data_IF_591829309420
#
_entry.id   IF_591829309420
#
_cell.length_a   1.000
_cell.length_b   1.000
_cell.length_c   1.000
_cell.angle_alpha   90.00
_cell.angle_beta   90.00
_cell.angle_gamma   90.00
#
_symmetry.space_group_name_H-M   'P 1'
#
loop_
_entity.id
_entity.type
_entity.pdbx_description
1 polymer ?
#
# COMPACT_ATOMS: atom_id res chain seq x y z
N UNK A 1 -24.45 -9.87 28.01
CA UNK A 1 -23.58 -9.91 26.94
C UNK A 1 -22.75 -8.47 27.15
N UNK A 2 -23.41 -7.22 26.77
CA UNK A 2 -22.97 -5.90 26.48
C UNK A 2 -22.03 -5.22 27.97
N UNK A 3 -22.74 -5.82 28.64
CA UNK A 3 -21.84 -4.99 30.31
C UNK A 3 -20.92 -5.81 30.64
N UNK A 4 -20.82 -7.31 30.41
CA UNK A 4 -19.76 -8.39 30.49
C UNK A 4 -18.59 -7.54 29.56
N UNK A 5 -18.73 -7.32 28.64
CA UNK A 5 -17.87 -6.58 27.44
C UNK A 5 -17.43 -5.46 28.31
N UNK A 6 -17.84 -4.50 28.27
CA UNK A 6 -17.26 -3.22 28.89
C UNK A 6 -16.92 -3.23 30.21
N UNK A 7 -16.91 -4.39 30.90
CA UNK A 7 -16.16 -4.39 31.90
C UNK A 7 -14.90 -4.77 31.76
N UNK A 8 -15.09 -6.01 30.92
CA UNK A 8 -13.55 -6.35 30.57
C UNK A 8 -12.68 -5.59 29.76
N UNK A 9 -13.18 -4.79 28.70
CA UNK A 9 -12.54 -3.37 28.30
C UNK A 9 -11.84 -2.49 29.07
N UNK A 10 -12.69 -2.00 29.93
CA UNK A 10 -12.48 -1.71 31.32
C UNK A 10 -11.05 -2.14 32.31
N UNK A 11 -10.63 -3.61 32.57
CA UNK A 11 -9.75 -4.42 32.78
C UNK A 11 -8.86 -4.36 32.22
N UNK A 12 -9.07 -4.30 30.99
CA UNK A 12 -8.16 -4.18 29.91
C UNK A 12 -7.09 -2.83 29.63
N UNK A 13 -7.98 -1.77 29.62
CA UNK A 13 -7.19 -0.49 29.45
C UNK A 13 -6.53 -0.55 31.14
N UNK A 14 -6.82 -0.56 32.31
CA UNK A 14 -6.17 -0.33 33.38
C UNK A 14 -5.10 -1.24 33.30
N UNK A 15 -5.07 -2.73 32.77
CA UNK A 15 -3.85 -3.55 32.41
C UNK A 15 -2.80 -3.03 31.81
N UNK A 16 -3.21 -1.93 30.56
CA UNK A 16 -2.44 -1.62 29.86
C UNK A 16 -1.80 -0.31 30.09
N UNK A 17 -2.56 0.38 31.06
CA UNK A 17 -2.00 1.97 32.15
C UNK A 17 -0.92 0.91 32.84
N UNK A 18 -0.93 0.13 33.55
CA UNK A 18 0.02 -0.31 34.55
C UNK A 18 1.16 -0.89 33.83
N UNK A 19 1.15 -1.81 32.82
CA UNK A 19 2.21 -2.16 31.82
C UNK A 19 3.06 -1.07 30.70
N UNK A 20 2.23 -0.22 30.65
CA UNK A 20 2.97 0.91 30.00
C UNK A 20 3.91 1.91 31.64
N UNK A 21 3.29 1.67 32.54
CA UNK A 21 4.57 2.42 33.56
C UNK A 21 5.75 1.22 34.16
N UNK A 22 5.59 0.25 33.45
CA UNK A 22 6.81 -0.87 33.73
C UNK A 22 7.57 -1.80 32.48
N UNK A 23 7.16 -0.75 31.13
CA UNK A 23 8.21 -1.29 29.99
C UNK A 23 9.36 -0.39 30.49
N UNK A 24 10.48 -0.95 31.21
CA UNK A 24 12.01 -0.74 30.37
C UNK A 24 12.48 -1.67 29.66
N UNK A 25 12.28 -1.43 28.35
CA UNK A 25 12.38 -2.48 27.12
C UNK A 25 13.87 -2.94 26.84
N UNK A 26 13.99 -3.97 27.47
CA UNK A 26 15.60 -4.77 27.44
C UNK A 26 15.20 -5.21 26.52
N UNK A 27 16.50 -4.85 25.01
CA UNK A 27 16.63 -5.09 24.00
C UNK A 27 17.02 -6.90 23.87
N UNK A 28 17.39 -7.54 25.34
CA UNK A 28 17.56 -8.87 25.68
C UNK A 28 16.23 -9.17 26.36
N UNK A 29 15.72 -10.84 26.08
CA UNK A 29 14.73 -11.68 26.63
C UNK A 29 14.61 -12.78 26.51
N UNK A 30 14.52 -13.72 27.34
CA UNK A 30 14.57 -15.21 27.52
C UNK A 30 13.19 -15.74 26.73
N UNK A 31 12.98 -16.93 25.79
CA UNK A 31 12.01 -17.36 25.43
C UNK A 31 11.27 -17.57 26.73
N UNK A 32 9.88 -17.31 26.16
CA UNK A 32 8.55 -17.64 27.04
C UNK A 32 7.67 -18.67 26.23
N UNK A 33 7.30 -19.90 26.31
CA UNK A 33 6.11 -20.17 26.29
C UNK A 33 5.22 -21.03 27.31
N UNK A 34 3.63 -20.81 26.70
CA UNK A 34 3.01 -20.47 28.11
C UNK A 34 1.69 -20.75 27.12
N UNK A 35 1.02 -22.50 28.12
CA UNK A 35 -0.30 -22.70 27.64
C UNK A 35 -0.99 -22.80 28.79
N UNK A 36 -2.40 -21.36 27.60
CA UNK A 36 -3.32 -20.52 28.48
C UNK A 36 -4.71 -21.83 28.80
N UNK A 37 -4.97 -22.40 30.08
CA UNK A 37 -5.87 -22.99 30.39
C UNK A 37 -7.07 -22.30 30.81
N UNK A 38 -8.18 -22.78 30.56
CA UNK A 38 -9.50 -21.87 30.83
C UNK A 38 -9.26 -22.58 32.40
N UNK A 39 -9.92 -21.64 33.73
CA UNK A 39 -10.15 -22.61 34.81
C UNK A 39 -11.98 -22.91 34.27
N UNK A 40 -12.32 -24.20 34.60
CA UNK A 40 -13.53 -24.36 34.49
C UNK A 40 -13.89 -24.29 35.98
N UNK A 41 -15.13 -23.31 35.36
CA UNK A 41 -16.16 -22.77 35.82
C UNK A 41 -17.20 -23.28 36.52
N UNK A 42 -18.01 -24.14 37.70
CA UNK A 42 -19.43 -25.25 37.49
C UNK A 42 -19.95 -24.64 36.14
N UNK A 43 -20.11 -23.55 35.43
CA UNK A 43 -21.20 -22.91 34.60
C UNK A 43 -21.30 -23.41 33.15
N UNK A 44 -19.41 -23.68 33.12
CA UNK A 44 -19.33 -24.30 31.46
C UNK A 44 -19.46 -25.84 31.23
N UNK A 45 -19.01 -26.66 33.02
CA UNK A 45 -19.43 -28.19 32.44
C UNK A 45 -20.81 -28.48 32.34
N UNK A 46 -21.42 -27.84 32.31
CA UNK A 46 -22.92 -27.84 32.49
C UNK A 46 -23.35 -27.76 30.26
N UNK A 47 -22.13 -27.27 29.88
CA UNK A 47 -22.53 -26.40 28.58
C UNK A 47 -22.10 -27.27 27.71
N UNK A 48 -20.93 -27.44 27.84
CA UNK A 48 -20.13 -28.84 27.01
C UNK A 48 -19.22 -28.12 26.40
N UNK A 49 -18.56 -26.98 26.14
CA UNK A 49 -17.90 -25.99 25.30
C UNK A 49 -16.72 -26.18 25.71
N UNK A 50 -16.06 -27.02 24.68
CA UNK A 50 -14.53 -27.29 24.52
C UNK A 50 -14.08 -26.07 23.81
N UNK A 51 -12.83 -25.70 24.50
CA UNK A 51 -12.44 -24.05 24.10
C UNK A 51 -11.11 -24.66 23.40
N UNK A 52 -10.48 -24.30 22.72
CA UNK A 52 -9.70 -24.24 21.62
C UNK A 52 -8.27 -23.91 22.39
N UNK A 53 -7.33 -24.81 22.74
CA UNK A 53 -5.94 -24.71 23.17
C UNK A 53 -5.64 -23.09 22.43
N UNK A 54 -5.20 -22.35 23.39
CA UNK A 54 -4.28 -21.31 23.10
C UNK A 54 -2.84 -21.24 23.75
N UNK A 55 -1.81 -21.04 22.76
CA UNK A 55 -0.41 -21.27 23.45
C UNK A 55 0.27 -19.66 22.93
N UNK A 56 0.69 -19.10 24.17
CA UNK A 56 1.40 -17.77 23.69
C UNK A 56 2.89 -18.02 24.05
N UNK A 57 3.30 -17.84 22.85
CA UNK A 57 4.83 -18.20 22.30
C UNK A 57 5.58 -16.62 22.14
N UNK A 58 6.69 -16.20 23.39
CA UNK A 58 7.75 -14.81 23.40
C UNK A 58 9.39 -15.54 22.89
N UNK A 59 9.55 -15.98 21.64
CA UNK A 59 10.76 -15.72 21.55
C UNK A 59 11.97 -15.19 21.80
N UNK A 60 13.32 -15.63 22.21
CA UNK A 60 14.38 -15.12 22.66
C UNK A 60 14.65 -13.97 21.86
N UNK A 61 15.38 -12.98 22.38
CA UNK A 61 16.03 -12.01 21.60
C UNK A 61 16.83 -11.76 22.04
N UNK A 62 18.31 -11.34 21.32
CA UNK A 62 19.58 -10.82 21.83
C UNK A 62 19.73 -9.66 21.20
N UNK A 63 20.03 -8.32 21.39
CA UNK A 63 20.83 -7.40 20.97
C UNK A 63 21.73 -7.75 19.77
N UNK A 64 22.58 -9.08 20.10
CA UNK A 64 23.50 -9.17 19.05
C UNK A 64 23.02 -10.44 18.29
N UNK A 65 21.86 -10.44 17.66
CA UNK A 65 21.65 -11.41 16.54
C UNK A 65 20.42 -10.59 15.82
N UNK A 66 20.43 -11.28 14.31
CA UNK A 66 18.99 -10.28 13.67
C UNK A 66 17.99 -11.33 13.69
N UNK A 67 16.92 -10.62 14.37
CA UNK A 67 15.49 -11.79 14.80
C UNK A 67 14.92 -11.84 13.56
N UNK A 68 14.78 -10.99 12.27
CA UNK A 68 14.02 -11.63 10.94
C UNK A 68 12.49 -11.15 11.23
N UNK A 69 12.44 -10.10 11.94
CA UNK A 69 10.73 -9.83 11.91
C UNK A 69 9.44 -10.46 11.93
N UNK A 70 8.84 -10.28 11.10
CA UNK A 70 7.27 -11.10 11.22
C UNK A 70 8.02 -12.46 10.91
N UNK A 71 8.62 -13.11 10.10
CA UNK A 71 9.03 -14.03 9.17
C UNK A 71 9.69 -14.96 10.36
N UNK A 72 10.64 -14.65 10.85
CA UNK A 72 11.62 -14.78 12.27
C UNK A 72 10.45 -15.46 13.25
N UNK A 73 9.40 -15.02 13.75
CA UNK A 73 8.20 -15.28 14.63
C UNK A 73 7.76 -16.11 13.87
N UNK A 74 7.15 -15.98 13.09
CA UNK A 74 6.14 -17.23 11.97
C UNK A 74 7.14 -18.70 12.59
N UNK A 75 7.96 -18.57 12.33
CA UNK A 75 8.97 -19.70 11.89
C UNK A 75 9.54 -20.54 12.72
N UNK A 76 9.41 -19.28 13.87
CA UNK A 76 9.66 -20.27 15.35
C UNK A 76 8.06 -21.22 16.15
N UNK A 77 7.09 -19.65 15.97
CA UNK A 77 5.67 -20.50 16.18
C UNK A 77 5.32 -21.86 15.37
N UNK A 78 5.96 -22.19 14.34
CA UNK A 78 6.36 -23.41 13.66
C UNK A 78 6.45 -24.65 13.76
N UNK A 79 7.85 -24.52 14.43
CA UNK A 79 8.76 -25.44 15.08
C UNK A 79 8.39 -25.46 16.63
N UNK A 80 7.28 -24.57 17.25
CA UNK A 80 6.76 -24.71 18.46
C UNK A 80 5.15 -25.64 18.17
N UNK A 81 4.78 -25.61 17.33
CA UNK A 81 3.41 -26.13 16.80
C UNK A 81 3.63 -27.78 16.28
N UNK A 82 5.22 -27.63 15.78
CA UNK A 82 5.44 -29.14 15.38
C UNK A 82 5.53 -29.73 16.66
N UNK A 83 5.76 -29.39 17.57
CA UNK A 83 6.25 -29.97 19.07
C UNK A 83 4.72 -30.45 19.99
N UNK A 84 3.64 -29.60 20.05
CA UNK A 84 2.63 -29.13 20.90
C UNK A 84 1.54 -29.57 19.82
N UNK A 85 1.24 -29.08 18.90
CA UNK A 85 0.42 -30.09 18.41
C UNK A 85 0.15 -31.01 16.89
N UNK A 86 1.56 -30.70 16.53
CA UNK A 86 1.71 -31.04 14.85
C UNK A 86 0.60 -31.20 13.67
N UNK A 87 0.41 -29.73 13.73
CA UNK A 87 -1.20 -29.47 13.29
C UNK A 87 -0.50 -29.48 11.44
N UNK A 88 -1.09 -30.74 10.33
CA UNK A 88 -0.64 -30.36 9.02
C UNK A 88 -0.86 -28.92 8.13
N UNK A 89 -1.86 -27.99 8.78
CA UNK A 89 -2.18 -26.73 8.27
C UNK A 89 -2.08 -25.57 8.90
N UNK A 90 -1.34 -24.32 8.32
CA UNK A 90 -1.50 -23.18 9.29
C UNK A 90 -1.84 -22.56 8.49
N UNK A 91 -3.14 -21.40 9.44
CA UNK A 91 -3.56 -20.27 9.36
C UNK A 91 -2.63 -19.13 9.90
N UNK A 92 -1.98 -17.85 8.72
CA UNK A 92 -1.82 -17.27 9.29
C UNK A 92 -2.65 -15.64 9.19
N UNK A 93 -2.96 -14.71 10.56
CA UNK A 93 -3.47 -13.78 10.31
C UNK A 93 -2.89 -12.46 11.12
N UNK A 94 -3.08 -11.88 10.61
CA UNK A 94 -2.69 -10.32 11.35
C UNK A 94 -2.96 -9.68 12.15
N UNK A 95 -2.62 -9.04 13.44
CA UNK A 95 -3.06 -8.13 14.45
C UNK A 95 -4.29 -7.66 14.30
N UNK A 96 -4.57 -7.21 13.41
CA UNK A 96 -5.37 -5.87 12.49
C UNK A 96 -6.41 -6.43 11.76
N UNK A 97 -6.33 -8.36 11.79
CA UNK A 97 -7.42 -8.71 11.03
C UNK A 97 -8.21 -10.07 11.75
N UNK A 98 -9.90 -9.85 11.67
CA UNK A 98 -10.58 -10.68 12.39
C UNK A 98 -11.23 -11.52 11.40
N UNK A 99 -11.32 -12.86 12.15
CA UNK A 99 -12.32 -13.54 11.36
C UNK A 99 -14.00 -13.48 11.15
N UNK A 100 -14.23 -13.06 9.91
CA UNK A 100 -15.83 -12.43 10.25
C UNK A 100 -16.82 -13.51 10.01
N UNK A 101 -16.09 -14.58 9.08
CA UNK A 101 -17.18 -15.66 8.84
C UNK A 101 -16.47 -16.98 9.70
N UNK A 102 -17.09 -17.88 10.71
CA UNK A 102 -16.84 -18.94 11.42
C UNK A 102 -16.28 -19.78 10.77
N UNK A 103 -17.07 -19.97 9.23
CA UNK A 103 -16.38 -21.01 8.10
C UNK A 103 -15.43 -20.73 7.55
N UNK A 104 -14.62 -19.75 7.69
CA UNK A 104 -13.75 -19.64 6.49
C UNK A 104 -12.76 -20.40 7.07
N UNK A 105 -12.25 -21.61 7.60
CA UNK A 105 -11.16 -22.40 8.05
C UNK A 105 -12.04 -23.48 6.83
N UNK A 106 -13.37 -23.72 7.38
CA UNK A 106 -14.06 -25.25 6.69
C UNK A 106 -13.97 -24.80 5.20
N UNK A 107 -14.08 -23.47 5.01
CA UNK A 107 -14.02 -23.28 3.11
C UNK A 107 -12.80 -23.38 2.73
N UNK A 108 -11.78 -23.12 3.49
CA UNK A 108 -10.50 -23.11 3.38
C UNK A 108 -10.05 -24.94 2.96
N UNK A 109 -10.37 -25.82 3.84
CA UNK A 109 -10.37 -27.06 3.74
C UNK A 109 -10.84 -27.52 2.56
N UNK A 110 -11.78 -26.89 1.84
CA UNK A 110 -12.56 -27.50 0.58
C UNK A 110 -11.55 -28.01 0.14
N UNK A 111 -10.60 -27.07 -0.33
CA UNK A 111 -9.87 -26.68 -1.25
C UNK A 111 -8.26 -27.90 -1.15
N UNK A 112 -8.04 -27.91 0.46
CA UNK A 112 -6.88 -28.60 1.00
C UNK A 112 -7.24 -30.36 0.81
N UNK A 113 -8.41 -30.46 0.90
CA UNK A 113 -8.58 -31.98 0.99
C UNK A 113 -9.27 -32.33 -0.27
N UNK A 114 -9.59 -31.82 -1.18
CA UNK A 114 -9.89 -31.90 -3.06
C UNK A 114 -8.71 -32.69 -3.28
N UNK A 115 -9.08 -34.25 -3.77
CA UNK A 115 -7.77 -34.80 -4.08
C UNK A 115 -7.42 -34.71 -5.55
N UNK A 116 -8.35 -33.93 -6.38
CA UNK A 116 -7.53 -33.59 -7.61
C UNK A 116 -6.58 -32.10 -6.94
N UNK A 117 -6.81 -31.13 -6.43
CA UNK A 117 -6.19 -29.51 -6.50
C UNK A 117 -4.94 -30.31 -5.33
N UNK A 118 -5.45 -31.13 -4.58
CA UNK A 118 -4.32 -31.22 -2.62
C UNK A 118 -2.95 -31.09 -2.92
N UNK A 119 -2.43 -32.30 -4.01
CA UNK A 119 -1.28 -32.53 -4.26
C UNK A 119 -0.14 -31.72 -4.76
N UNK A 120 -1.14 -30.21 -5.53
CA UNK A 120 0.53 -29.47 -5.86
C UNK A 120 -0.02 -28.02 -4.96
N UNK A 121 -1.13 -28.41 -4.01
CA UNK A 121 -1.78 -26.64 -3.67
C UNK A 121 -0.50 -26.85 -2.33
N UNK A 122 -0.16 -25.16 -2.08
CA UNK A 122 0.94 -24.99 -1.14
C UNK A 122 -0.27 -24.23 -0.25
N UNK A 123 -1.57 -22.92 -0.72
CA UNK A 123 -1.80 -22.34 0.08
C UNK A 123 -3.26 -21.74 -0.40
N UNK A 124 -4.38 -21.88 0.42
CA UNK A 124 -5.43 -20.28 0.00
C UNK A 124 -5.67 -19.61 0.40
N UNK A 125 -5.52 -18.51 -0.47
CA UNK A 125 -5.39 -17.02 -0.47
C UNK A 125 -6.59 -16.45 0.04
N UNK A 126 -7.15 -16.36 0.90
CA UNK A 126 -8.47 -15.11 0.77
C UNK A 126 -7.91 -13.55 0.70
N UNK A 127 -9.31 -12.69 0.03
CA UNK A 127 -8.87 -11.52 -0.38
C UNK A 127 -8.78 -10.69 1.37
N UNK A 128 -8.44 -9.69 1.39
CA UNK A 128 -8.27 -8.84 2.50
C UNK A 128 -9.34 -7.51 2.16
N UNK A 129 -10.39 -7.32 3.05
CA UNK A 129 -11.13 -6.72 3.47
C UNK A 129 -11.09 -5.86 4.40
N UNK A 130 -11.65 -4.55 4.62
CA UNK A 130 -11.42 -3.17 5.94
C UNK A 130 -12.78 -3.10 5.80
N UNK A 131 -12.77 -3.34 7.26
CA UNK A 131 -14.20 -2.82 8.05
C UNK A 131 -14.22 -0.67 7.89
N UNK A 132 -13.32 -0.29 8.17
CA UNK A 132 -13.24 0.97 7.88
C UNK A 132 -13.12 1.84 6.95
N UNK A 133 -13.20 1.59 5.90
CA UNK A 133 -12.97 2.33 4.30
C UNK A 133 -14.31 3.30 4.55
N UNK A 134 -14.44 4.03 3.97
CA UNK A 134 -15.33 5.46 3.42
C UNK A 134 -15.24 5.06 2.43
N UNK A 135 -17.07 5.78 1.96
CA UNK A 135 -17.74 5.77 0.61
C UNK A 135 -16.62 6.50 -0.16
N UNK A 136 -15.81 7.51 0.32
CA UNK A 136 -14.71 8.38 -0.65
C UNK A 136 -13.68 7.44 -0.50
N UNK A 137 -13.02 6.48 -0.36
CA UNK A 137 -11.41 5.64 -0.13
C UNK A 137 -10.97 6.72 -0.51
N UNK A 138 -10.61 8.27 0.00
CA UNK A 138 -9.60 8.89 -0.99
C UNK A 138 -8.27 8.54 -0.79
N UNK A 139 -8.11 7.56 -0.28
CA UNK A 139 -6.34 6.70 0.10
C UNK A 139 -6.09 5.54 -0.53
N UNK A 140 -7.37 5.19 -0.98
CA UNK A 140 -7.92 3.48 -2.33
C UNK A 140 -6.98 2.62 -1.21
N UNK A 141 -7.81 2.50 0.22
CA UNK A 141 -6.95 1.36 1.17
C UNK A 141 -7.82 0.53 1.09
N UNK A 142 -9.14 0.41 0.34
CA UNK A 142 -9.68 -0.70 -0.19
C UNK A 142 -8.59 -1.86 -1.40
N UNK A 143 -7.96 -1.02 -2.11
CA UNK A 143 -7.18 -1.13 -3.29
C UNK A 143 -8.15 -2.66 -4.26
N UNK A 144 -9.41 -2.21 -4.37
CA UNK A 144 -10.38 -2.49 -5.02
C UNK A 144 -10.30 -3.35 -6.23
N UNK A 145 -9.44 -2.78 -7.19
CA UNK A 145 -9.15 -2.85 -8.39
C UNK A 145 -8.38 -4.35 -8.58
N UNK A 146 -7.11 -3.82 -7.43
CA UNK A 146 -6.35 -4.60 -7.10
C UNK A 146 -6.72 -6.21 -6.50
N UNK A 147 -7.50 -6.25 -5.70
CA UNK A 147 -7.92 -7.51 -5.19
C UNK A 147 -9.25 -8.07 -6.05
N UNK A 148 -9.97 -7.49 -6.27
CA UNK A 148 -11.31 -7.77 -7.43
C UNK A 148 -11.03 -8.71 -8.80
N UNK A 149 -9.67 -7.59 -9.45
CA UNK A 149 -9.74 -7.68 -10.84
C UNK A 149 -8.20 -8.06 -11.68
N UNK A 150 -7.58 -7.41 -11.08
CA UNK A 150 -6.00 -7.74 -11.21
C UNK A 150 -5.64 -8.99 -10.98
N UNK A 151 -4.06 -9.45 -11.59
CA UNK A 151 -3.43 -10.19 -10.52
C UNK A 151 -2.90 -10.41 -8.85
N UNK A 152 -3.95 -11.61 -8.95
CA UNK A 152 -4.35 -11.67 -7.41
C UNK A 152 -3.44 -12.17 -6.80
N UNK A 153 -2.08 -11.70 -6.52
CA UNK A 153 -0.81 -11.69 -6.20
C UNK A 153 -0.32 -10.90 -5.07
N UNK A 154 -1.00 -11.13 -3.47
CA UNK A 154 -0.17 -10.19 -2.48
C UNK A 154 -0.24 -10.43 -1.24
N UNK A 155 0.87 -10.44 -0.31
CA UNK A 155 0.71 -9.34 1.01
C UNK A 155 2.13 -8.97 0.96
N UNK A 156 2.69 -9.13 2.29
CA UNK A 156 4.24 -8.82 2.67
C UNK A 156 5.26 -8.94 1.69
N UNK A 157 6.24 -8.17 1.79
CA UNK A 157 7.48 -8.59 0.73
C UNK A 157 8.04 -10.20 1.17
N UNK A 158 8.13 -10.46 2.33
CA UNK A 158 8.59 -11.97 2.90
C UNK A 158 7.37 -13.34 2.78
N UNK A 159 6.17 -12.24 2.05
CA UNK A 159 5.05 -13.31 1.75
C UNK A 159 4.94 -13.72 0.67
N UNK A 160 5.49 -12.43 -0.04
CA UNK A 160 5.34 -12.98 -1.36
C UNK A 160 6.40 -13.36 -1.99
N UNK A 161 7.62 -13.28 -1.57
CA UNK A 161 9.12 -14.17 -2.00
C UNK A 161 8.48 -15.42 -1.52
N UNK A 162 8.14 -15.74 -0.29
CA UNK A 162 7.67 -17.03 0.21
C UNK A 162 6.93 -17.76 -0.81
N UNK A 163 5.60 -17.14 -1.21
CA UNK A 163 4.63 -17.89 -2.25
C UNK A 163 5.29 -17.83 -3.34
N UNK A 164 6.16 -16.89 -4.05
CA UNK A 164 7.09 -17.08 -5.59
C UNK A 164 7.75 -18.47 -5.09
N UNK A 165 8.72 -18.58 -3.91
CA UNK A 165 9.51 -19.36 -3.95
C UNK A 165 8.57 -21.03 -3.98
N UNK A 166 7.67 -21.23 -3.41
CA UNK A 166 6.61 -22.17 -3.87
C UNK A 166 6.42 -22.84 -5.07
N UNK A 167 5.90 -21.85 -5.85
CA UNK A 167 5.05 -21.43 -7.19
C UNK A 167 6.60 -21.79 -8.34
N UNK A 168 7.88 -21.36 -7.79
CA UNK A 168 9.11 -21.33 -8.75
C UNK A 168 9.41 -23.79 -8.78
N UNK A 169 9.15 -24.02 -7.28
CA UNK A 169 9.03 -25.39 -6.74
C UNK A 169 7.89 -26.20 -7.78
N UNK A 170 6.72 -25.83 -8.32
CA UNK A 170 5.69 -26.24 -8.91
C UNK A 170 4.64 -26.33 -7.89
N UNK A 171 4.58 -25.78 -6.73
CA UNK A 171 3.57 -25.47 -5.96
C UNK A 171 2.15 -24.67 -7.32
N UNK A 172 0.82 -24.79 -6.64
CA UNK A 172 0.23 -23.72 -7.01
C UNK A 172 -0.81 -23.43 -5.50
N UNK A 173 -1.13 -22.02 -6.18
CA UNK A 173 -2.44 -21.74 -5.12
C UNK A 173 -3.87 -21.26 -5.59
N UNK A 174 -4.48 -21.34 -4.50
CA UNK A 174 -6.21 -20.79 -5.28
C UNK A 174 -6.04 -19.77 -4.27
N UNK A 175 -6.58 -18.19 -5.03
CA UNK A 175 -7.57 -17.27 -4.48
C UNK A 175 -8.81 -17.67 -4.14
N UNK A 176 -9.78 -17.73 -3.33
CA UNK A 176 -10.87 -17.52 -3.11
C UNK A 176 -11.45 -16.10 -2.14
N UNK A 177 -12.69 -16.20 -2.86
CA UNK A 177 -13.48 -14.63 -2.63
C UNK A 177 -14.57 -15.06 -2.28
N UNK A 178 -15.30 -15.93 -1.44
CA UNK A 178 -16.12 -16.17 -0.89
C UNK A 178 -17.26 -14.63 -0.36
N UNK A 179 -18.53 -14.89 -0.76
CA UNK A 179 -19.94 -13.88 -1.04
C UNK A 179 -19.86 -12.82 0.19
N UNK A 180 -19.41 -13.44 1.22
CA UNK A 180 -19.49 -12.78 3.00
C UNK A 180 -17.81 -12.96 3.26
N UNK A 181 -17.11 -11.56 3.11
CA UNK A 181 -15.82 -11.50 3.79
C UNK A 181 -15.03 -12.71 4.94
N UNK A 182 -14.64 -13.52 4.47
CA UNK A 182 -14.12 -14.19 5.27
C UNK A 182 -13.19 -13.46 6.23
N UNK A 183 -12.27 -12.62 6.17
CA UNK A 183 -11.90 -11.82 6.90
C UNK A 183 -11.86 -10.26 6.62
N UNK A 184 -11.77 -9.45 8.04
CA UNK A 184 -12.00 -8.16 7.99
C UNK A 184 -10.52 -7.61 8.57
N UNK A 185 -10.23 -6.96 8.27
CA UNK A 185 -9.18 -5.86 8.93
C UNK A 185 -9.24 -5.00 8.97
N UNK A 186 -8.39 -3.99 9.33
CA UNK A 186 -8.62 -2.02 9.30
C UNK A 186 -7.68 -2.09 8.60
N UNK A 187 -7.83 -0.73 7.58
CA UNK A 187 -6.88 -0.53 6.10
C UNK A 187 -6.70 1.32 7.08
N UNK A 188 -5.95 1.94 6.29
CA UNK A 188 -5.28 2.77 6.29
C UNK A 188 -6.15 4.08 6.32
N UNK A 189 -6.27 5.22 6.77
CA UNK A 189 -7.53 6.48 6.71
C UNK A 189 -6.36 7.75 7.19
N UNK A 190 -5.42 7.89 6.85
CA UNK A 190 -4.35 8.62 7.07
C UNK A 190 -3.68 8.95 5.95
N UNK A 191 -3.06 10.02 5.22
CA UNK A 191 -1.93 10.00 4.25
C UNK A 191 -1.03 9.58 4.77
N UNK A 192 -0.19 10.22 5.80
CA UNK A 192 1.08 9.41 6.80
C UNK A 192 1.11 7.70 6.21
N UNK A 193 0.04 7.06 6.76
CA UNK A 193 0.37 5.70 7.14
C UNK A 193 0.24 5.02 5.30
N UNK A 194 -0.68 5.32 4.68
CA UNK A 194 -0.59 5.28 3.37
C UNK A 194 1.06 5.22 2.57
N UNK A 195 1.93 6.74 2.69
CA UNK A 195 2.84 6.83 2.07
C UNK A 195 3.96 6.08 2.94
N UNK A 196 3.90 5.91 4.12
CA UNK A 196 4.82 4.53 4.69
C UNK A 196 4.88 3.53 4.57
N UNK A 197 3.42 2.75 4.53
CA UNK A 197 3.30 1.30 3.74
C UNK A 197 3.52 1.38 2.53
N UNK A 198 3.17 2.08 1.27
CA UNK A 198 3.52 1.77 0.18
C UNK A 198 4.94 2.13 -0.41
N UNK A 199 5.47 2.72 0.59
CA UNK A 199 7.11 3.02 0.54
C UNK A 199 7.85 2.05 1.31
N UNK A 200 7.42 1.10 2.11
CA UNK A 200 7.87 -0.13 2.38
C UNK A 200 8.02 -1.11 1.94
N UNK A 201 6.72 -1.39 1.35
CA UNK A 201 6.44 -1.99 0.48
C UNK A 201 7.28 -2.46 -0.52
N UNK A 202 7.29 -1.19 -1.69
CA UNK A 202 7.88 -1.21 -2.58
C UNK A 202 9.58 -1.63 -2.70
N UNK A 203 9.87 -0.68 -1.51
CA UNK A 203 11.07 -1.38 -1.50
C UNK A 203 11.95 -2.45 -1.13
N UNK A 204 10.65 -3.17 -0.09
CA UNK A 204 10.94 -4.79 0.18
C UNK A 204 11.07 -5.27 -1.35
N UNK A 205 9.68 -4.75 -2.20
CA UNK A 205 9.69 -5.50 -3.33
C UNK A 205 11.09 -5.53 -4.56
N UNK A 206 11.47 -4.13 -4.34
CA UNK A 206 12.81 -4.01 -5.49
C UNK A 206 13.78 -4.60 -4.52
N UNK A 207 14.14 -5.06 -3.44
CA UNK A 207 15.13 -5.35 -2.80
C UNK A 207 15.07 -7.00 -3.30
N UNK A 208 13.99 -7.71 -3.66
CA UNK A 208 13.34 -9.28 -4.11
C UNK A 208 13.94 -9.00 -5.30
N UNK A 209 13.89 -7.85 -6.20
CA UNK A 209 13.96 -8.27 -7.73
C UNK A 209 15.12 -7.65 -8.12
N UNK A 210 16.58 -7.44 -7.30
CA UNK A 210 18.13 -7.08 -7.21
C UNK A 210 18.10 -8.39 -6.62
N UNK A 211 17.42 -9.24 -5.85
CA UNK A 211 18.36 -10.27 -5.46
C UNK A 211 18.58 -11.60 -5.91
N UNK A 212 19.21 -12.74 -5.91
CA UNK A 212 19.12 -13.90 -6.14
C UNK A 212 17.76 -14.34 -6.49
N UNK A 213 16.78 -13.81 -5.50
CA UNK A 213 15.45 -14.68 -5.69
C UNK A 213 15.02 -13.70 -6.87
N UNK A 214 15.16 -12.90 -7.86
CA UNK A 214 14.52 -12.13 -8.87
C UNK A 214 13.41 -12.79 -9.59
N UNK A 215 12.36 -12.77 -9.70
CA UNK A 215 11.72 -13.39 -10.64
C UNK A 215 11.69 -13.56 -11.61
N UNK A 216 12.57 -12.50 -12.63
CA UNK A 216 13.15 -12.91 -14.00
C UNK A 216 14.44 -13.87 -14.22
N UNK A 217 15.18 -13.99 -13.29
CA UNK A 217 16.51 -14.58 -13.50
C UNK A 217 16.85 -15.94 -12.38
N UNK A 218 15.60 -16.07 -11.32
CA UNK A 218 15.25 -17.25 -10.84
C UNK A 218 15.23 -18.74 -11.48
N UNK A 219 16.32 -19.82 -11.39
CA UNK A 219 16.68 -21.09 -12.14
C UNK A 219 16.50 -22.15 -11.30
N UNK A 220 16.31 -23.19 -11.02
CA UNK A 220 15.53 -23.41 -12.13
C UNK A 220 14.05 -23.13 -11.84
N UNK A 221 12.80 -22.54 -12.38
CA UNK A 221 11.63 -22.18 -12.36
C UNK A 221 10.89 -22.75 -12.97
N UNK A 222 9.73 -23.24 -12.21
CA UNK A 222 8.50 -23.95 -12.95
C UNK A 222 7.38 -22.95 -12.78
N UNK A 223 7.47 -22.07 -13.12
CA UNK A 223 6.47 -20.91 -12.91
C UNK A 223 6.23 -20.93 -14.60
N UNK A 224 4.83 -20.52 -14.98
CA UNK A 224 4.89 -20.54 -16.41
C UNK A 224 5.56 -18.49 -16.76
N UNK A 225 5.81 -18.16 -18.12
CA UNK A 225 6.28 -17.03 -18.42
C UNK A 225 5.01 -15.90 -17.79
N UNK A 226 3.79 -16.20 -18.01
CA UNK A 226 2.59 -14.78 -17.54
C UNK A 226 2.48 -14.74 -15.95
N UNK A 227 2.89 -15.87 -14.94
CA UNK A 227 3.20 -15.86 -13.62
C UNK A 227 4.80 -14.72 -13.48
N UNK A 228 5.71 -15.49 -14.10
CA UNK A 228 6.99 -14.94 -13.93
C UNK A 228 6.95 -13.57 -14.11
N UNK A 229 6.09 -13.15 -15.46
CA UNK A 229 5.84 -11.47 -15.95
C UNK A 229 5.03 -10.55 -14.59
N UNK A 230 3.96 -11.67 -14.21
CA UNK A 230 3.02 -10.88 -12.86
C UNK A 230 4.13 -10.54 -11.56
N UNK A 231 4.90 -11.51 -11.44
CA UNK A 231 5.52 -11.45 -9.94
C UNK A 231 6.83 -10.09 -10.40
N UNK A 232 7.02 -10.05 -11.63
CA UNK A 232 8.33 -8.78 -11.88
C UNK A 232 7.04 -8.03 -11.95
N UNK A 233 6.56 -8.15 -12.85
CA UNK A 233 5.69 -6.32 -12.48
C UNK A 233 5.01 -5.93 -10.98
N UNK A 234 5.25 -6.69 -10.40
CA UNK A 234 4.80 -6.15 -8.88
C UNK A 234 6.29 -5.81 -8.27
N UNK A 235 7.53 -6.70 -8.38
CA UNK A 235 8.86 -6.79 -7.73
C UNK A 235 9.30 -4.97 -8.49
N UNK A 236 9.41 -4.71 -9.41
CA UNK A 236 9.59 -3.58 -10.12
C UNK A 236 8.75 -2.21 -10.50
N UNK A 237 7.97 -2.66 -9.61
CA UNK A 237 6.79 -1.29 -9.38
C UNK A 237 7.29 -0.31 -8.96
N UNK A 238 8.41 -0.35 -8.02
CA UNK A 238 8.98 1.18 -7.45
C UNK A 238 9.48 2.05 -8.72
N UNK A 239 9.75 1.27 -9.59
CA UNK A 239 10.92 2.40 -10.76
C UNK A 239 9.83 2.81 -11.73
N UNK A 240 8.30 2.98 -11.72
CA UNK A 240 7.40 3.78 -12.34
C UNK A 240 7.30 5.03 -12.07
N UNK A 241 7.97 4.71 -10.46
CA UNK A 241 8.23 7.00 -9.87
C UNK A 241 8.60 7.64 -11.03
N UNK A 242 9.66 7.38 -11.46
CA UNK A 242 10.64 7.78 -12.39
C UNK A 242 9.72 8.04 -13.77
N UNK A 243 8.83 7.20 -14.11
CA UNK A 243 8.04 7.65 -15.18
C UNK A 243 7.21 8.81 -15.28
N UNK A 244 6.58 8.70 -13.99
CA UNK A 244 5.24 9.68 -13.46
C UNK A 244 5.68 10.79 -13.18
N UNK A 245 6.98 11.25 -12.58
CA UNK A 245 7.47 12.41 -12.04
C UNK A 245 8.13 12.88 -13.67
N UNK A 246 8.56 11.95 -14.64
CA UNK A 246 8.86 13.22 -15.83
C UNK A 246 7.44 13.37 -16.42
N UNK A 247 6.34 12.43 -16.69
CA UNK A 247 4.90 12.96 -16.91
C UNK A 247 4.44 13.79 -16.12
N UNK A 248 5.01 14.26 -14.95
CA UNK A 248 4.04 15.40 -14.18
C UNK A 248 4.97 16.61 -14.50
N UNK A 249 6.37 16.55 -14.88
CA UNK A 249 7.12 17.67 -14.48
C UNK A 249 7.35 17.95 -16.22
N UNK A 250 7.74 17.38 -17.06
CA UNK A 250 8.01 17.28 -18.54
C UNK A 250 7.32 17.95 -19.10
N UNK A 251 5.96 18.06 -19.31
CA UNK A 251 5.15 18.20 -20.33
C UNK A 251 4.45 19.92 -19.29
N UNK A 252 4.63 19.83 -18.26
CA UNK A 252 4.44 21.61 -17.74
C UNK A 252 5.54 22.06 -17.86
N UNK A 253 6.88 22.50 -17.76
CA UNK A 253 7.86 23.29 -18.61
C UNK A 253 7.88 23.14 -19.91
N UNK A 254 7.59 21.98 -20.78
CA UNK A 254 7.27 22.06 -22.01
C UNK A 254 6.45 23.35 -22.93
N UNK A 255 5.60 23.10 -21.48
CA UNK A 255 4.20 23.82 -21.86
C UNK A 255 4.24 25.60 -21.53
N UNK A 256 5.40 25.74 -20.33
CA UNK A 256 5.78 26.75 -20.48
C UNK A 256 6.73 27.39 -21.09
N UNK A 257 7.47 26.65 -21.98
CA UNK A 257 8.33 27.08 -22.93
C UNK A 257 7.66 27.29 -24.58
N UNK A 258 6.58 26.63 -24.50
CA UNK A 258 6.28 26.71 -25.66
C UNK A 258 6.75 25.13 -26.74
N UNK A 259 7.51 24.71 -26.18
CA UNK A 259 8.05 23.59 -26.86
C UNK A 259 6.95 22.27 -26.92
N UNK A 260 6.16 21.92 -28.52
CA UNK A 260 5.45 21.07 -28.77
C UNK A 260 5.86 19.48 -28.70
N UNK A 261 5.12 19.09 -27.42
CA UNK A 261 5.79 17.56 -27.09
C UNK A 261 4.56 16.50 -27.64
N UNK A 262 3.21 16.65 -28.06
CA UNK A 262 2.61 16.14 -28.78
C UNK A 262 2.67 16.69 -30.57
N UNK A 263 1.89 15.13 -31.16
CA UNK A 263 1.65 15.69 -32.63
C UNK A 263 0.40 16.53 -31.97
N UNK A 264 -0.12 17.16 -33.52
CA UNK A 264 -0.94 18.67 -33.43
C UNK A 264 -1.80 17.46 -33.57
N UNK A 265 -3.45 18.33 -33.51
CA UNK A 265 -4.88 17.46 -33.44
C UNK A 265 -5.08 17.18 -34.59
N UNK A 266 -4.60 17.93 -35.66
CA UNK A 266 -4.51 17.47 -37.12
C UNK A 266 -4.15 16.46 -37.78
N UNK A 267 -2.84 16.15 -36.85
CA UNK A 267 -1.74 15.06 -37.38
C UNK A 267 -2.62 13.54 -37.15
N UNK A 268 -2.65 12.56 -37.94
CA UNK A 268 -3.12 10.82 -37.55
C UNK A 268 -2.66 10.42 -36.46
N UNK A 269 -0.93 10.83 -35.90
CA UNK A 269 -0.45 10.50 -35.33
C UNK A 269 -1.27 10.81 -33.81
N UNK A 270 -1.75 12.06 -33.71
CA UNK A 270 -2.49 12.26 -32.06
C UNK A 270 -3.52 11.44 -32.07
N UNK A 271 -4.19 10.62 -33.00
CA UNK A 271 -5.04 10.61 -32.82
C UNK A 271 -5.12 8.71 -31.73
N UNK A 272 -3.47 7.88 -32.36
CA UNK A 272 -3.22 6.85 -31.76
C UNK A 272 -2.62 7.42 -30.33
N UNK A 273 -2.36 8.63 -29.34
CA UNK A 273 -1.68 9.08 -28.00
C UNK A 273 -3.19 8.85 -27.51
N UNK A 274 -4.22 9.58 -28.13
CA UNK A 274 -5.37 10.01 -27.30
C UNK A 274 -6.16 8.76 -27.40
N UNK A 275 -6.12 7.67 -27.89
CA UNK A 275 -6.99 6.17 -28.34
C UNK A 275 -6.13 5.40 -27.35
N UNK A 276 -4.47 5.84 -26.93
CA UNK A 276 -4.46 4.83 -25.72
C UNK A 276 -4.24 5.56 -24.19
N UNK A 277 -4.40 7.03 -24.30
CA UNK A 277 -4.44 7.29 -23.40
C UNK A 277 -6.01 7.38 -22.55
N UNK A 278 -6.83 7.56 -24.20
CA UNK A 278 -8.58 6.92 -23.66
C UNK A 278 -8.90 5.81 -22.85
N UNK A 279 -8.03 4.28 -23.65
CA UNK A 279 -8.45 3.21 -23.78
C UNK A 279 -7.69 3.09 -22.23
N UNK A 280 -6.77 3.22 -21.59
CA UNK A 280 -6.11 3.27 -20.32
C UNK A 280 -7.19 4.02 -19.40
N UNK A 281 -7.50 4.78 -19.47
CA UNK A 281 -8.79 6.00 -18.66
C UNK A 281 -10.20 4.93 -18.49
N UNK A 282 -10.26 4.55 -19.60
CA UNK A 282 -11.73 4.07 -19.88
C UNK A 282 -11.47 2.77 -18.89
N UNK A 283 -10.58 1.82 -19.79
CA UNK A 283 -10.23 0.93 -18.95
C UNK A 283 -10.52 0.20 -17.15
N UNK A 284 -9.38 1.71 -16.63
CA UNK A 284 -9.62 1.89 -15.35
C UNK A 284 -11.07 2.18 -14.77
N UNK A 285 -11.66 3.23 -15.44
CA UNK A 285 -12.75 3.33 -15.22
C UNK A 285 -14.09 2.06 -14.94
N UNK A 286 -13.77 1.16 -16.12
CA UNK A 286 -14.86 0.56 -16.16
C UNK A 286 -14.37 -0.55 -14.94
N UNK A 287 -13.06 -0.88 -14.99
CA UNK A 287 -12.76 -1.68 -13.64
C UNK A 287 -12.90 -1.44 -12.37
N UNK A 288 -13.27 0.04 -11.94
CA UNK A 288 -13.74 0.68 -10.65
C UNK A 288 -15.50 -0.04 -10.88
N UNK A 289 -16.06 0.42 -11.87
CA UNK A 289 -17.31 0.36 -11.94
C UNK A 289 -17.68 -1.48 -11.44
N UNK A 290 -16.88 -2.16 -12.34
CA UNK A 290 -16.99 -3.26 -12.10
C UNK A 290 -16.72 -4.20 -10.61
N UNK A 291 -16.15 -3.25 -9.82
CA UNK A 291 -16.12 -3.41 -8.37
C UNK A 291 -17.26 -2.84 -7.54
N UNK A 292 -18.21 -2.14 -7.88
CA UNK A 292 -19.01 -1.37 -7.46
C UNK A 292 -18.72 -0.07 -7.01
N UNK A 293 -18.21 0.35 -7.45
CA UNK A 293 -17.24 1.79 -7.62
C UNK A 293 -18.27 2.89 -7.71
N UNK A 294 -18.01 3.92 -7.85
CA UNK A 294 -18.44 5.47 -8.67
C UNK A 294 -17.50 6.04 -8.95
N UNK A 295 -18.06 7.04 -9.79
CA UNK A 295 -16.94 8.11 -10.91
C UNK A 295 -15.65 8.73 -9.58
N UNK A 296 -16.86 8.97 -8.64
CA UNK A 296 -15.84 9.65 -7.56
C UNK A 296 -14.66 8.71 -7.06
N UNK A 297 -15.03 7.43 -6.63
CA UNK A 297 -14.17 6.30 -6.51
C UNK A 297 -13.00 6.44 -7.39
N UNK A 298 -13.89 6.31 -8.75
CA UNK A 298 -12.45 6.34 -9.84
C UNK A 298 -11.52 7.83 -9.23
N UNK A 299 -11.86 8.90 -9.43
CA UNK A 299 -11.35 9.85 -9.79
C UNK A 299 -10.68 10.18 -8.51
N UNK A 300 -10.79 9.97 -7.25
CA UNK A 300 -9.74 9.22 -5.97
C UNK A 300 -8.95 8.40 -6.11
N UNK A 301 -9.13 7.49 -6.63
CA UNK A 301 -8.27 6.11 -7.19
C UNK A 301 -7.07 7.17 -7.79
N UNK A 302 -7.30 7.38 -9.09
CA UNK A 302 -6.42 8.02 -10.04
C UNK A 302 -5.68 8.87 -9.16
N UNK A 303 -6.20 9.91 -8.43
CA UNK A 303 -5.13 11.01 -7.30
C UNK A 303 -4.38 10.03 -6.33
N UNK A 304 -4.87 8.67 -5.58
CA UNK A 304 -3.89 8.05 -5.16
C UNK A 304 -2.78 7.79 -6.13
N UNK A 305 -3.50 6.91 -6.65
CA UNK A 305 -2.23 6.12 -8.19
C UNK A 305 -1.10 7.17 -8.26
N UNK A 306 -1.46 8.10 -8.60
CA UNK A 306 -0.82 9.34 -8.90
C UNK A 306 0.62 9.75 -7.80
N UNK A 307 -0.35 10.07 -6.83
CA UNK A 307 0.33 10.28 -5.50
C UNK A 307 1.44 9.35 -5.24
N UNK A 308 0.99 8.23 -5.07
CA UNK A 308 1.49 6.87 -4.45
C UNK A 308 2.92 6.11 -5.09
N UNK A 309 2.54 6.77 -6.60
CA UNK A 309 3.53 6.43 -8.11
C UNK A 309 4.52 7.12 -7.67
N UNK A 310 4.00 8.67 -7.46
CA UNK A 310 5.20 9.80 -8.04
C UNK A 310 6.33 9.68 -6.67
N UNK A 311 5.95 9.52 -5.26
CA UNK A 311 6.25 9.81 -4.06
C UNK A 311 7.02 9.09 -3.14
N UNK A 312 6.01 7.99 -2.59
CA UNK A 312 6.53 6.44 -1.99
C UNK A 312 7.47 5.75 -2.81
N UNK A 313 7.37 5.52 -4.11
CA UNK A 313 8.04 4.70 -4.80
C UNK A 313 9.09 5.34 -4.92
N UNK A 314 9.67 6.63 -5.10
CA UNK A 314 10.45 6.89 -5.26
C UNK A 314 11.12 7.23 -4.15
N UNK A 315 10.72 7.41 -2.59
CA UNK A 315 11.25 6.89 -1.56
C UNK A 315 11.86 5.48 -0.80
N UNK A 316 10.83 4.77 -1.90
CA UNK A 316 10.95 3.07 -2.09
C UNK A 316 12.59 2.61 -2.48
N UNK A 317 12.60 3.53 -4.02
CA UNK A 317 13.73 3.62 -4.58
C UNK A 317 15.02 4.10 -3.65
N UNK A 318 14.65 5.07 -3.10
CA UNK A 318 15.97 5.63 -2.21
C UNK A 318 16.41 4.78 -1.18
N UNK A 319 15.03 4.44 -0.17
CA UNK A 319 15.28 3.73 0.63
C UNK A 319 16.47 2.02 0.48
N UNK A 320 15.88 1.49 -0.75
CA UNK A 320 16.18 0.62 -1.36
C UNK A 320 18.02 0.89 -1.23
N UNK A 321 18.48 1.75 -2.53
CA UNK A 321 19.40 2.46 -2.47
C UNK A 321 20.39 2.33 -1.45
N UNK A 322 19.68 3.02 -0.38
CA UNK A 322 20.27 3.23 1.06
C UNK A 322 21.12 2.04 1.74
N UNK A 323 19.76 1.37 1.60
CA UNK A 323 20.02 -0.18 2.39
C UNK A 323 21.25 -1.04 1.63
N UNK A 324 21.50 -0.89 -0.09
CA UNK A 324 22.15 -1.61 -0.63
C UNK A 324 23.65 -1.14 -0.23
N UNK A 325 23.98 0.18 -0.22
CA UNK A 325 25.50 0.64 0.12
C UNK A 325 25.44 0.59 1.69
N UNK A 326 24.70 -0.37 2.81
CA UNK A 326 24.85 0.13 3.96
C UNK A 326 24.84 0.86 4.69
N UNK A 327 24.58 2.24 4.13
CA UNK A 327 23.93 3.47 4.93
C UNK A 327 22.78 3.76 5.86
N UNK A 328 21.87 2.76 5.38
CA UNK A 328 20.79 2.46 6.27
C UNK A 328 20.43 0.68 6.46
N UNK A 329 19.88 0.66 7.97
CA UNK A 329 19.69 -0.66 8.39
C UNK A 329 18.47 -0.95 8.01
N UNK A 330 18.20 -2.56 7.96
CA UNK A 330 17.00 -3.00 7.03
C UNK A 330 15.66 -2.71 8.62
N UNK A 331 15.23 -1.38 8.82
CA UNK A 331 14.24 -1.14 9.84
C UNK A 331 12.64 -1.47 9.69
N UNK A 332 12.16 -2.54 10.31
CA UNK A 332 10.70 -2.73 9.91
C UNK A 332 9.83 -2.02 11.19
N UNK A 333 9.20 -1.14 11.27
CA UNK A 333 8.08 -0.28 12.00
C UNK A 333 6.63 -0.35 11.24
N UNK A 334 5.94 -1.56 12.44
CA UNK A 334 4.17 -1.36 11.51
C UNK A 334 3.48 -0.07 11.53
N UNK A 335 3.53 0.26 10.79
CA UNK A 335 2.29 1.56 10.38
C UNK A 335 1.24 1.34 11.34
N UNK A 336 0.73 2.57 11.91
CA UNK A 336 0.00 2.54 13.37
C UNK A 336 -1.61 2.83 12.63
N UNK A 337 -2.23 1.97 12.54
CA UNK A 337 -4.15 1.80 11.37
C UNK A 337 -4.53 2.81 12.71
N UNK A 338 -4.36 3.02 13.83
CA UNK A 338 -5.32 3.91 14.71
C UNK A 338 -5.03 5.44 14.59
N UNK A 339 -6.10 5.67 14.12
CA UNK A 339 -5.94 7.24 14.06
C UNK A 339 -6.79 7.97 14.94
N UNK A 340 -7.19 9.77 14.87
CA UNK A 340 -6.97 10.26 15.79
C UNK A 340 -9.24 10.67 15.59
N UNK A 341 -10.10 11.05 16.17
CA UNK A 341 -11.09 11.34 15.73
C UNK A 341 -11.10 11.84 14.90
N UNK A 342 -10.35 13.08 14.78
CA UNK A 342 -10.41 14.19 13.74
C UNK A 342 -9.77 14.08 12.42
N UNK A 343 -8.91 13.41 12.02
CA UNK A 343 -8.40 12.25 11.02
C UNK A 343 -9.41 11.74 10.63
N UNK A 344 -10.51 10.42 10.98
CA UNK A 344 -11.46 9.94 11.35
C UNK A 344 -12.58 10.89 10.10
N UNK A 345 -12.82 12.08 10.77
CA UNK A 345 -14.11 12.52 10.23
C UNK A 345 -13.35 13.33 8.87
N UNK A 346 -12.64 13.73 9.01
CA UNK A 346 -11.59 14.53 7.70
C UNK A 346 -11.83 12.93 6.53
N UNK A 347 -11.19 12.28 6.88
CA UNK A 347 -11.27 11.10 5.35
C UNK A 347 -12.99 10.50 5.34
N UNK A 348 -13.71 10.44 6.24
CA UNK A 348 -15.18 10.49 5.53
C UNK A 348 -15.74 11.57 4.98
N UNK A 349 -15.19 12.68 5.11
CA UNK A 349 -15.81 13.66 4.46
C UNK A 349 -15.04 13.95 3.45
N UNK A 350 -13.88 13.08 2.68
CA UNK A 350 -13.23 13.07 1.38
C UNK A 350 -12.19 13.99 1.53
N UNK A 351 -11.44 14.23 2.38
CA UNK A 351 -11.14 15.95 2.87
C UNK A 351 -9.00 15.13 2.95
N UNK A 352 -8.28 15.06 2.22
CA UNK A 352 -7.20 14.85 2.41
C UNK A 352 -6.06 15.80 3.52
N UNK A 353 -6.00 14.94 4.55
CA UNK A 353 -4.93 15.41 5.37
C UNK A 353 -3.47 15.43 5.25
N UNK A 354 -2.58 16.18 5.67
CA UNK A 354 -1.71 16.31 4.77
C UNK A 354 -0.51 16.80 6.24
N UNK A 355 -1.01 15.90 7.31
CA UNK A 355 -0.07 15.91 8.86
C UNK A 355 1.02 14.31 8.49
N UNK A 356 1.76 14.26 7.68
CA UNK A 356 2.86 13.45 7.15
C UNK A 356 4.38 14.00 7.55
N UNK A 357 5.16 13.47 7.54
CA UNK A 357 6.80 13.69 7.34
C UNK A 357 7.15 14.93 6.08
N UNK A 358 7.69 16.15 6.57
CA UNK A 358 7.74 17.34 5.52
C UNK A 358 8.77 16.94 4.63
N UNK A 359 9.32 15.45 4.45
CA UNK A 359 10.08 15.14 3.31
C UNK A 359 8.96 15.09 2.07
N UNK A 360 7.82 14.31 2.53
CA UNK A 360 6.64 14.16 1.85
C UNK A 360 5.84 15.33 0.81
N UNK A 361 5.61 16.25 2.11
CA UNK A 361 4.64 17.12 1.92
C UNK A 361 5.53 18.17 0.92
N UNK A 362 7.23 18.72 1.43
CA UNK A 362 7.59 18.98 0.11
C UNK A 362 7.61 18.72 -1.39
N UNK A 363 7.78 17.41 -1.28
CA UNK A 363 8.00 17.49 -3.05
C UNK A 363 6.21 17.15 -3.48
N UNK A 364 5.21 16.76 -2.89
CA UNK A 364 4.02 17.25 -3.59
C UNK A 364 3.37 18.81 -3.43
N UNK A 365 3.64 19.46 -2.65
CA UNK A 365 4.13 20.78 -2.68
C UNK A 365 4.73 21.42 -4.08
N UNK A 366 6.27 20.87 -3.99
CA UNK A 366 6.80 21.51 -5.48
C UNK A 366 6.55 21.42 -6.89
N UNK A 367 6.00 19.74 -7.05
CA UNK A 367 5.41 19.40 -7.91
C UNK A 367 3.62 19.84 -8.02
N UNK A 368 3.36 19.99 -7.06
CA UNK A 368 1.47 20.85 -7.32
C UNK A 368 2.15 22.23 -7.90
N UNK A 369 2.73 23.34 -7.40
CA UNK A 369 2.87 24.39 -7.19
C UNK A 369 3.26 24.53 -8.91
N UNK A 370 4.65 24.19 -9.53
CA UNK A 370 5.50 23.57 -10.85
C UNK A 370 3.68 23.80 -11.36
N UNK A 371 3.52 22.62 -11.50
CA UNK A 371 2.52 22.35 -12.18
C UNK A 371 1.43 23.45 -13.04
N UNK A 372 0.48 23.85 -11.76
CA UNK A 372 0.12 24.94 -11.49
C UNK A 372 0.96 26.17 -12.34
N UNK A 373 1.88 26.50 -11.64
CA UNK A 373 2.30 27.92 -12.14
C UNK A 373 2.96 27.82 -13.57
N UNK A 374 2.98 26.76 -13.98
CA UNK A 374 3.86 26.40 -15.23
C UNK A 374 2.32 26.27 -16.45
N UNK A 375 1.05 25.43 -16.20
CA UNK A 375 0.03 25.65 -16.66
C UNK A 375 -0.62 26.80 -16.95
N UNK A 376 -0.61 27.94 -15.82
CA UNK A 376 -1.08 29.36 -15.91
C UNK A 376 -0.21 29.57 -17.02
N UNK A 377 0.45 30.36 -17.06
CA UNK A 377 1.80 30.91 -17.85
C UNK A 377 1.76 30.46 -19.16
N UNK A 378 1.92 29.15 -19.36
CA UNK A 378 1.84 28.63 -20.18
C UNK A 378 0.57 28.54 -21.58
N UNK A 379 -0.24 28.23 -20.52
CA UNK A 379 -1.81 28.52 -21.43
C UNK A 379 -2.04 29.86 -22.05
N UNK A 380 -2.17 30.83 -20.87
CA UNK A 380 -1.52 32.58 -21.28
C UNK A 380 -0.78 32.31 -22.60
N UNK A 381 0.60 31.88 -22.23
CA UNK A 381 1.27 32.09 -23.79
C UNK A 381 0.49 31.78 -24.95
N UNK A 382 0.05 30.39 -25.01
CA UNK A 382 -1.02 29.70 -26.07
C UNK A 382 -1.42 30.07 -26.49
N UNK A 383 -2.13 31.12 -25.35
CA UNK A 383 -3.47 31.88 -26.26
C UNK A 383 -2.70 32.91 -26.64
N UNK A 384 -2.18 34.04 -26.30
CA UNK A 384 -1.59 35.05 -26.84
C UNK A 384 -0.83 34.60 -28.10
N UNK A 385 -0.12 34.18 -28.30
CA UNK A 385 0.79 33.39 -29.49
C UNK A 385 -0.30 32.73 -30.79
N UNK A 386 -1.36 32.12 -30.66
CA UNK A 386 -2.03 31.76 -31.11
C UNK A 386 -1.38 30.32 -30.75
N UNK A 387 -0.76 29.19 -30.35
CA UNK A 387 -0.53 28.24 -30.62
C UNK A 387 -1.02 26.87 -29.97
N UNK A 388 -2.65 27.99 -29.62
CA UNK A 388 -2.98 26.32 -29.07
C UNK A 388 -3.42 25.11 -29.65
N UNK A 389 -4.02 25.00 -30.86
CA UNK A 389 -3.98 24.27 -31.71
C UNK A 389 -2.64 23.37 -31.68
N UNK A 390 -1.52 23.71 -31.38
CA UNK A 390 0.09 22.54 -31.86
C UNK A 390 0.25 22.10 -30.54
N UNK A 391 -0.28 22.68 -29.50
CA UNK A 391 -0.42 22.37 -27.96
C UNK A 391 -1.54 21.52 -27.58
N UNK A 392 -2.87 21.50 -27.88
CA UNK A 392 -3.61 21.04 -27.23
C UNK A 392 -3.64 19.66 -26.96
N UNK A 393 -3.06 18.78 -27.20
CA UNK A 393 -2.73 17.76 -26.47
C UNK A 393 -1.90 17.62 -25.16
N UNK A 394 -0.94 18.67 -25.12
CA UNK A 394 0.32 19.05 -24.09
C UNK A 394 -0.65 20.08 -23.08
N UNK A 395 -1.58 20.83 -23.53
CA UNK A 395 -2.23 21.49 -22.48
C UNK A 395 -3.99 20.64 -21.76
N UNK A 396 -4.50 19.89 -22.37
CA UNK A 396 -4.80 19.05 -22.39
C UNK A 396 -4.72 17.83 -21.09
N UNK A 397 -3.28 17.14 -21.42
CA UNK A 397 -2.32 16.19 -19.90
C UNK A 397 -2.03 17.34 -19.13
N UNK A 398 -1.64 18.33 -19.51
CA UNK A 398 -0.89 19.46 -18.42
C UNK A 398 -2.48 19.91 -17.60
N UNK A 399 -3.55 20.14 -17.53
CA UNK A 399 -4.59 20.43 -16.98
C UNK A 399 -5.02 18.79 -16.17
N UNK A 400 -5.25 17.73 -16.61
CA UNK A 400 -5.60 16.47 -16.05
C UNK A 400 -4.75 16.71 -15.02
N UNK A 401 -3.31 16.56 -15.20
CA UNK A 401 -2.11 16.64 -14.46
C UNK A 401 -2.53 17.97 -12.60
N UNK A 402 -2.96 18.79 -12.86
CA UNK A 402 -3.05 19.75 -12.00
C UNK A 402 -4.09 19.43 -11.98
N UNK A 403 -5.44 18.82 -12.23
CA UNK A 403 -6.56 18.54 -11.14
C UNK A 403 -6.45 17.60 -10.63
N UNK A 404 -5.59 16.27 -10.74
CA UNK A 404 -4.72 14.77 -10.03
C UNK A 404 -4.28 16.24 -8.48
N UNK A 405 -3.70 17.12 -9.01
CA UNK A 405 -2.95 17.48 -8.02
C UNK A 405 -3.84 18.97 -7.03
N UNK A 406 -5.14 18.68 -7.14
CA UNK A 406 -6.00 19.86 -6.86
C UNK A 406 -5.57 19.86 -4.89
N UNK A 407 -6.19 18.23 -4.43
CA UNK A 407 -5.59 18.18 -2.72
C UNK A 407 -4.93 19.14 -2.72
N UNK A 408 -3.77 19.06 -2.77
CA UNK A 408 -2.56 19.82 -2.58
C UNK A 408 -2.44 21.15 -2.42
N UNK A 409 -3.04 21.85 -3.88
CA UNK A 409 -3.31 23.05 -3.86
C UNK A 409 -4.36 23.79 -2.75
N UNK A 410 -5.72 23.25 -2.92
CA UNK A 410 -6.44 23.19 -1.72
C UNK A 410 -6.22 23.40 -0.48
N UNK A 411 -5.24 23.07 0.32
CA UNK A 411 -4.21 22.76 1.23
C UNK A 411 -3.18 23.50 1.59
N UNK A 412 -2.61 23.77 0.28
CA UNK A 412 -1.74 24.87 0.67
C UNK A 412 -2.43 26.43 0.68
N UNK A 413 -3.52 26.85 0.38
CA UNK A 413 -4.10 27.79 -0.43
C UNK A 413 -5.17 28.27 0.36
N UNK A 414 -6.20 27.04 0.49
CA UNK A 414 -7.83 27.63 0.77
C UNK A 414 -8.21 27.06 2.39
N UNK A 415 -7.30 25.92 2.76
CA UNK A 415 -7.75 25.62 4.33
C UNK A 415 -7.20 25.83 5.09
N UNK A 416 -7.05 26.11 6.20
CA UNK A 416 -6.95 26.60 7.77
C UNK A 416 -6.87 25.81 9.19
N UNK A 417 -7.10 24.52 8.53
CA UNK A 417 -7.52 22.93 9.33
C UNK A 417 -6.23 22.81 10.15
N UNK A 418 -5.98 21.63 10.64
CA UNK A 418 -5.26 20.96 11.18
C UNK A 418 -3.92 20.19 9.89
N UNK A 419 -5.02 19.81 9.29
CA UNK A 419 -4.81 19.31 7.89
C UNK A 419 -3.94 20.00 6.78
N UNK A 420 -4.24 21.22 6.92
CA UNK A 420 -3.23 22.11 5.49
C UNK A 420 -2.26 22.09 6.11
N UNK A 421 -1.55 22.57 4.72
CA UNK A 421 0.32 22.73 4.67
C UNK A 421 0.27 24.19 5.41
N UNK A 422 1.80 23.69 6.02
CA UNK A 422 1.98 25.28 6.70
C UNK A 422 2.90 25.89 5.75
N UNK A 423 2.66 27.15 6.29
CA UNK A 423 3.42 28.39 5.31
C UNK A 423 4.64 28.12 5.41
N UNK A 424 5.04 27.66 6.13
CA UNK A 424 6.70 27.15 6.28
C UNK A 424 7.56 26.33 5.11
N UNK A 425 6.22 24.99 5.12
CA UNK A 425 6.86 24.06 3.65
C UNK A 425 6.69 25.19 2.67
N UNK A 426 5.33 25.95 1.86
CA UNK A 426 5.50 27.02 0.85
C UNK A 426 6.47 27.76 0.59
N UNK A 427 6.91 28.05 1.74
CA UNK A 427 8.36 28.89 1.45
C UNK A 427 9.51 28.27 0.93
N UNK A 428 9.95 26.78 1.46
CA UNK A 428 10.63 26.14 1.17
C UNK A 428 10.68 25.68 -0.56
N UNK A 429 9.20 25.21 -0.62
CA UNK A 429 9.43 24.86 -2.15
C UNK A 429 9.43 26.05 -3.29
N UNK A 430 9.19 27.11 -2.87
CA UNK A 430 9.49 28.26 -3.48
C UNK A 430 11.52 27.97 -4.16
N UNK A 431 12.07 27.48 -3.16
CA UNK A 431 13.03 27.31 -2.87
C UNK A 431 13.79 26.13 -3.77
N UNK A 432 13.15 25.34 -3.86
CA UNK A 432 13.12 23.77 -4.72
C UNK A 432 12.63 24.49 -6.27
N UNK A 433 11.77 25.12 -6.69
CA UNK A 433 11.11 25.49 -7.92
C UNK A 433 12.61 26.02 -8.57
N UNK A 434 13.11 27.48 -7.67
CA UNK A 434 13.76 27.82 -8.38
C UNK A 434 15.15 27.07 -8.92
N UNK A 435 15.59 26.15 -8.27
CA UNK A 435 16.60 24.62 -8.77
C UNK A 435 15.92 24.00 -9.60
N UNK A 436 14.58 23.60 -9.55
CA UNK A 436 13.91 22.62 -10.51
C UNK A 436 14.17 23.77 -11.89
N UNK A 437 13.62 25.07 -11.83
CA UNK A 437 13.30 25.88 -13.43
C UNK A 437 15.02 25.96 -13.46
N UNK A 438 15.85 25.90 -13.04
CA UNK A 438 17.74 26.15 -13.25
C UNK A 438 17.60 24.91 -14.35
N UNK A 439 17.86 23.99 -13.27
CA UNK A 439 18.20 22.69 -14.03
C UNK A 439 17.44 22.28 -15.24
N UNK A 440 16.17 22.61 -15.72
CA UNK A 440 15.52 22.58 -17.11
C UNK A 440 16.14 23.60 -17.68
N UNK A 441 16.14 24.93 -17.48
CA UNK A 441 17.42 25.55 -18.66
C UNK A 441 18.54 24.93 -18.75
N UNK A 442 19.35 24.20 -18.24
CA UNK A 442 20.65 23.75 -18.34
C UNK A 442 20.56 22.40 -19.16
N UNK A 443 19.34 21.98 -19.46
CA UNK A 443 18.92 20.89 -20.26
C UNK A 443 18.49 21.22 -21.71
N UNK A 444 17.94 22.40 -21.65
CA UNK A 444 18.00 23.04 -23.07
C UNK A 444 18.82 24.30 -23.87
#
# INVERSE_FOLDING_TARGET
MSSNYELFKKCLEKARESEEMRLSSSRDRLPLIEVMRHNETEEFIENKVNIPRLVYVSREKRSTHHHNFKAGAINVLLRVSGLISNAPYLLVLDCDMNCNDPMSARQAMCFILDPMISKELAFVQFPQYFHNISENDIYNSQMRTFFKIGFRYHSLVEDVLTGMLLHTKGWTSVYYDPPQPAFLGTGTTNLNDTLVQNTRWNSGLLQVSVSKFCPLTYQPSKMSILQTLAYSCLAFQALTSFSVLCLSIVPQLCLLKGITLYPKVSDPWFAIFAIVYMSYTIQHFVEVLCTGGSFKLFWNGQRTSFTVSAIPYLFACVDFFLKCIGMKDIDFRPTNKSSMEDEIKKYHNGIFDFETDIKFVLIFTTIATLNVASFLVGLKRAITETSYNKLFGQISLSFAIVAVYYPVLEAMALRKDKGSISTHVTVLTMGFLMVLYHMFNLLL
#
